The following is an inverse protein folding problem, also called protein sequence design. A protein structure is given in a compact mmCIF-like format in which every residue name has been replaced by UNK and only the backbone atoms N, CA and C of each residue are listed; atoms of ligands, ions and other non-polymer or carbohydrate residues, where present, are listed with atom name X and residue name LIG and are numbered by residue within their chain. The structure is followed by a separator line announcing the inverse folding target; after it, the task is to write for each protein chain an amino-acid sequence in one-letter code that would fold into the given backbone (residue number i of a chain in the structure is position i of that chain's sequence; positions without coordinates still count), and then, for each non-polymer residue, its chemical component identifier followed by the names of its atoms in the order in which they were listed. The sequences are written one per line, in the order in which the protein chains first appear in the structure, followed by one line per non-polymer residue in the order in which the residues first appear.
data_IF_132672551944
#
_entry.id   IF_132672551944
#
_cell.length_a   1.000
_cell.length_b   1.000
_cell.length_c   1.000
_cell.angle_alpha   90.00
_cell.angle_beta   90.00
_cell.angle_gamma   90.00
#
_symmetry.space_group_name_H-M   'P 1'
#
loop_
_entity.id
_entity.type
_entity.pdbx_description
1 polymer ?
#
# COMPACT_ATOMS: atom_id res chain seq x y z
N UNK A 1 10.73 15.65 10.48
CA UNK A 1 10.72 16.19 9.15
C UNK A 1 10.71 14.99 8.41
N UNK A 2 9.74 14.64 7.57
CA UNK A 2 9.85 13.48 6.16
C UNK A 2 11.31 14.09 5.47
N UNK A 3 12.13 13.53 5.30
CA UNK A 3 13.41 13.55 4.57
C UNK A 3 13.04 13.28 2.59
N UNK A 4 12.92 13.79 2.00
CA UNK A 4 13.12 13.73 0.65
C UNK A 4 13.44 11.74 0.18
N UNK A 5 12.84 11.14 -0.29
CA UNK A 5 13.32 9.56 -0.51
C UNK A 5 13.45 8.47 0.39
N UNK A 6 12.41 9.19 2.01
CA UNK A 6 12.21 7.92 2.79
C UNK A 6 11.62 6.90 2.53
N UNK A 7 10.72 7.49 1.90
CA UNK A 7 9.96 6.01 1.19
C UNK A 7 10.32 5.30 0.56
N UNK A 8 11.70 5.14 0.31
CA UNK A 8 12.70 4.23 -0.23
C UNK A 8 13.03 3.00 0.48
N UNK A 9 12.67 3.54 2.07
CA UNK A 9 13.41 2.11 2.41
C UNK A 9 12.09 1.79 3.61
N UNK A 10 10.90 2.04 3.53
CA UNK A 10 9.65 1.51 3.61
C UNK A 10 9.56 -0.06 3.68
N UNK A 11 9.89 -0.96 4.25
CA UNK A 11 9.79 -2.11 3.99
C UNK A 11 8.27 -2.98 3.11
N UNK A 12 8.64 -4.14 2.58
CA UNK A 12 7.01 -4.85 2.17
C UNK A 12 6.62 -4.95 3.86
N UNK A 13 5.08 -5.95 3.62
CA UNK A 13 4.46 -6.73 4.35
C UNK A 13 5.50 -7.58 4.54
N UNK A 14 5.79 -8.50 3.93
CA UNK A 14 6.77 -9.72 4.03
C UNK A 14 8.47 -9.36 4.73
N UNK A 15 8.82 -10.53 5.36
CA UNK A 15 9.89 -10.74 6.03
C UNK A 15 10.70 -11.55 5.41
N UNK A 16 11.78 -12.02 6.20
CA UNK A 16 12.65 -13.07 5.90
C UNK A 16 12.11 -13.88 6.29
N UNK A 17 11.99 -13.95 7.31
CA UNK A 17 10.92 -15.35 8.33
C UNK A 17 9.43 -15.03 7.79
N UNK A 18 9.18 -16.67 7.40
CA UNK A 18 7.59 -17.13 6.65
C UNK A 18 6.57 -16.88 8.07
N UNK A 19 6.78 -16.54 9.14
CA UNK A 19 5.84 -16.28 10.04
C UNK A 19 5.82 -15.37 10.45
N UNK A 20 6.71 -13.91 10.22
CA UNK A 20 6.88 -12.82 10.53
C UNK A 20 6.00 -11.40 9.22
N UNK A 21 4.94 -10.94 9.72
CA UNK A 21 4.70 -9.80 8.76
C UNK A 21 5.05 -8.61 9.51
N UNK A 22 4.79 -7.48 8.37
CA UNK A 22 5.03 -6.00 9.07
C UNK A 22 3.69 -5.33 8.76
N UNK A 23 3.12 -5.01 9.66
CA UNK A 23 2.46 -3.54 9.31
C UNK A 23 2.66 -2.12 10.13
N UNK A 24 1.83 -1.40 9.54
CA UNK A 24 2.25 -0.20 10.27
C UNK A 24 2.00 0.79 8.78
N UNK A 25 1.73 2.58 9.24
CA UNK A 25 2.07 3.76 8.59
C UNK A 25 3.87 3.68 7.81
N UNK A 26 4.77 3.17 8.85
CA UNK A 26 5.47 3.23 8.24
C UNK A 26 6.16 2.03 6.75
N UNK A 27 5.01 0.96 6.97
CA UNK A 27 5.63 -0.06 5.87
C UNK A 27 4.90 0.63 4.38
N UNK A 28 5.40 -0.08 3.18
CA UNK A 28 5.22 -0.07 1.66
C UNK A 28 4.10 -0.05 1.33
N UNK A 29 3.26 1.50 1.47
CA UNK A 29 1.78 0.69 1.15
C UNK A 29 0.94 1.97 -0.08
N UNK A 30 2.30 2.63 -0.92
CA UNK A 30 1.89 3.94 -1.61
C UNK A 30 1.41 4.69 -0.64
N UNK A 31 1.06 4.88 0.56
CA UNK A 31 -0.02 6.13 0.77
C UNK A 31 1.37 6.61 1.96
N UNK A 32 0.93 7.65 2.44
CA UNK A 32 1.73 8.73 3.19
C UNK A 32 1.42 8.00 5.01
N UNK A 33 2.34 8.28 5.85
CA UNK A 33 1.95 7.77 7.15
C UNK A 33 0.81 8.67 7.48
N UNK A 34 0.06 7.82 7.52
CA UNK A 34 -1.38 8.05 8.25
C UNK A 34 -2.28 7.09 8.53
N UNK A 35 -3.19 7.20 9.22
CA UNK A 35 -3.62 6.30 10.57
C UNK A 35 -4.42 5.26 8.88
N UNK A 36 -4.85 5.86 7.94
CA UNK A 36 -5.30 5.40 6.63
C UNK A 36 -4.53 4.34 5.96
N UNK A 37 -3.54 4.26 5.72
CA UNK A 37 -2.26 4.21 6.04
C UNK A 37 -2.25 2.90 6.31
N UNK A 38 -1.88 2.76 7.82
CA UNK A 38 -1.94 1.85 8.78
C UNK A 38 -2.78 0.80 8.79
N UNK A 39 -4.02 1.35 8.42
CA UNK A 39 -4.84 0.28 7.93
C UNK A 39 -5.47 -0.69 7.02
N UNK A 40 -4.65 0.39 5.63
CA UNK A 40 -4.54 -0.63 4.73
C UNK A 40 -3.23 -1.14 4.84
N UNK A 41 -1.84 -0.57 5.13
CA UNK A 41 -1.18 -2.10 5.74
C UNK A 41 -1.17 -3.22 6.42
N UNK A 42 -2.22 -3.25 7.18
CA UNK A 42 -3.02 -4.06 8.11
C UNK A 42 -3.70 -4.92 6.83
N UNK A 43 -4.38 -4.60 5.93
CA UNK A 43 -4.66 -5.33 5.17
C UNK A 43 -3.69 -6.27 4.03
N UNK A 44 -2.56 -5.17 3.74
CA UNK A 44 -1.95 -6.15 2.72
C UNK A 44 -0.60 -7.07 3.53
N UNK A 45 -1.03 -7.08 4.73
CA UNK A 45 -0.26 -8.00 5.65
C UNK A 45 -0.95 -9.49 5.63
N UNK A 46 -2.10 -9.17 5.93
CA UNK A 46 -2.94 -10.46 5.97
C UNK A 46 -3.31 -10.92 4.65
N UNK A 47 -3.68 -10.59 3.76
CA UNK A 47 -3.40 -11.21 2.69
C UNK A 47 -2.05 -11.57 1.77
N UNK A 48 -0.78 -11.86 2.40
CA UNK A 48 0.13 -11.96 2.64
C UNK A 48 0.26 -13.42 3.49
N UNK A 49 -0.23 -13.21 4.85
CA UNK A 49 -0.69 -14.44 5.33
C UNK A 49 -1.42 -15.71 4.55
N UNK A 50 -2.94 -14.64 4.10
CA UNK A 50 -3.57 -15.31 3.41
C UNK A 50 -3.00 -16.38 2.38
N UNK A 51 -2.45 -15.60 1.86
CA UNK A 51 -1.33 -16.01 0.36
C UNK A 51 -0.36 -17.15 0.77
N UNK A 52 0.31 -17.05 1.98
CA UNK A 52 1.40 -18.05 2.79
C UNK A 52 0.33 -19.29 2.77
N UNK A 53 -0.90 -19.16 3.23
CA UNK A 53 -1.53 -20.64 4.02
C UNK A 53 -2.31 -21.14 2.54
N UNK A 54 -1.91 -20.70 1.37
CA UNK A 54 -2.90 -21.24 0.53
C UNK A 54 -4.06 -20.87 0.12
N UNK A 55 -4.41 -19.81 0.63
CA UNK A 55 -6.52 -19.51 0.27
C UNK A 55 -5.95 -17.61 0.11
N UNK A 56 -5.66 -16.99 -1.13
CA UNK A 56 -4.86 -16.26 -1.97
C UNK A 56 -6.30 -15.18 -1.31
N UNK A 57 -6.15 -14.26 -1.02
CA UNK A 57 -7.50 -13.18 -1.01
C UNK A 57 -7.02 -11.92 -1.18
N UNK A 58 -7.77 -11.20 -2.01
CA UNK A 58 -7.73 -9.89 -1.98
C UNK A 58 -8.85 -9.10 -1.22
N UNK A 59 -8.66 -8.36 0.00
CA UNK A 59 -9.33 -7.64 1.20
C UNK A 59 -8.96 -6.36 1.09
N UNK A 60 -7.65 -5.73 0.62
CA UNK A 60 -7.43 -4.38 0.76
C UNK A 60 -8.31 -3.92 -0.29
N UNK A 61 -8.97 -2.53 0.31
CA UNK A 61 -9.97 -2.04 -0.44
C UNK A 61 -9.55 -0.89 -1.54
N UNK A 62 -9.96 -0.81 -2.32
CA UNK A 62 -9.17 -0.01 -3.43
C UNK A 62 -9.58 1.21 -3.59
N UNK A 63 -9.21 1.96 -3.94
CA UNK A 63 -8.79 3.60 -3.96
C UNK A 63 -10.70 4.25 -4.44
N UNK A 64 -11.39 4.90 -3.92
CA UNK A 64 -12.49 5.54 -5.01
C UNK A 64 -12.12 5.67 -6.51
N UNK A 65 -13.08 5.21 -7.22
CA UNK A 65 -12.85 5.87 -8.70
C UNK A 65 -12.49 7.67 -8.72
N UNK A 66 -11.80 7.93 -9.20
CA UNK A 66 -11.34 9.01 -9.37
C UNK A 66 -12.81 9.73 -10.76
N UNK A 67 -13.25 11.11 -9.97
CA UNK A 67 -14.78 11.88 -10.58
C UNK A 67 -14.49 11.68 -11.79
N UNK A 68 -15.46 12.21 -13.12
CA UNK A 68 -14.84 12.60 -14.22
C UNK A 68 -14.70 14.08 -14.45
N UNK A 69 -14.94 14.22 -13.48
CA UNK A 69 -14.67 15.96 -13.10
C UNK A 69 -13.03 16.03 -13.40
N UNK A 70 -11.83 15.06 -12.91
CA UNK A 70 -10.61 14.76 -12.53
C UNK A 70 -9.98 14.71 -14.09
N UNK A 71 -10.78 14.21 -14.93
CA UNK A 71 -10.38 13.89 -16.23
C UNK A 71 -10.65 15.01 -17.18
N UNK A 72 -11.46 15.49 -17.09
CA UNK A 72 -11.98 17.07 -17.76
C UNK A 72 -11.15 18.08 -17.41
N UNK A 73 -10.90 18.40 -16.05
CA UNK A 73 -9.94 19.44 -15.62
C UNK A 73 -8.12 18.77 -15.99
N UNK A 74 -7.90 17.97 -16.60
CA UNK A 74 -6.40 17.31 -17.30
C UNK A 74 -5.74 17.03 -15.45
N UNK A 75 -6.13 17.05 -15.23
CA UNK A 75 -5.24 16.90 -13.47
C UNK A 75 -4.19 15.39 -13.10
N UNK A 76 -4.49 14.68 -14.56
CA UNK A 76 -4.24 13.54 -14.35
C UNK A 76 -2.21 13.47 -13.98
N UNK A 77 -1.59 12.92 -13.10
CA UNK A 77 -0.47 12.80 -13.11
C UNK A 77 -0.18 11.74 -14.39
N UNK A 78 0.91 12.07 -15.55
CA UNK A 78 1.43 10.89 -16.41
C UNK A 78 1.39 9.46 -15.38
N UNK A 79 0.83 8.64 -15.50
CA UNK A 79 1.38 7.06 -14.94
C UNK A 79 3.00 6.59 -15.57
N UNK A 80 3.88 6.64 -14.45
CA UNK A 80 5.47 6.22 -15.22
C UNK A 80 4.72 4.80 -15.98
N UNK A 81 5.48 3.93 -16.48
CA UNK A 81 5.39 3.22 -17.37
C UNK A 81 6.87 2.20 -16.48
N UNK A 82 6.25 1.00 -15.82
CA UNK A 82 7.12 0.13 -15.35
C UNK A 82 7.92 -0.17 -15.99
#
# INVERSE_FOLDING_TARGET
SVTPGSDLHRPDQTTEFSNLFLSGDWTCTGWPATMEGAVRSGYLAAEKILQQWGNPATICQSDLPRSRLTNWLGLLPSEKPG
#
